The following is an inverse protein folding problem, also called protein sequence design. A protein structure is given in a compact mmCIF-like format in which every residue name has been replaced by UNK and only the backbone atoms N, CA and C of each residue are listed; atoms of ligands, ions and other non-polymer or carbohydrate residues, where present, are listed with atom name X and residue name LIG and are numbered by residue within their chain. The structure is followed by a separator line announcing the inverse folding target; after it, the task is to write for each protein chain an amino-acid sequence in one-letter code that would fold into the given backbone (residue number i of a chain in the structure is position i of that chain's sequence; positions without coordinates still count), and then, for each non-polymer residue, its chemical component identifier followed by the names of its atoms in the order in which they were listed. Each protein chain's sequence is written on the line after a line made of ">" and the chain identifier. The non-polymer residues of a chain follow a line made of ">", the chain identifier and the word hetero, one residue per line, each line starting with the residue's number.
data_IF_680221487022
#
_entry.id   IF_680221487022
#
_cell.length_a   1.000
_cell.length_b   1.000
_cell.length_c   1.000
_cell.angle_alpha   90.00
_cell.angle_beta   90.00
_cell.angle_gamma   90.00
#
_symmetry.space_group_name_H-M   'P 1'
#
loop_
_entity.id
_entity.type
_entity.pdbx_description
1 polymer ?
#
# COMPACT_ATOMS: atom_id res chain seq x y z
N UNK A 1 -4.74 7.19 -15.39
CA UNK A 1 -4.83 7.10 -13.95
C UNK A 1 -4.63 8.63 -13.55
N UNK A 2 -5.59 8.80 -12.67
CA UNK A 2 -6.00 10.58 -11.91
C UNK A 2 -4.87 10.42 -10.22
N UNK A 3 -3.49 10.66 -10.37
CA UNK A 3 -2.99 10.86 -9.46
C UNK A 3 -3.54 12.18 -8.29
N UNK A 4 -4.33 13.32 -8.88
CA UNK A 4 -4.52 14.55 -8.31
C UNK A 4 -6.25 14.65 -7.84
N UNK A 5 -6.48 13.27 -7.15
CA UNK A 5 -8.13 12.70 -6.89
C UNK A 5 -7.56 13.10 -5.50
N UNK A 6 -8.61 13.86 -4.98
CA UNK A 6 -8.45 14.75 -3.88
C UNK A 6 -9.80 13.29 -2.28
N UNK A 7 -10.58 12.90 -3.47
CA UNK A 7 -11.47 12.50 -3.45
C UNK A 7 -11.35 10.96 -2.84
N UNK A 8 -10.59 10.26 -3.27
CA UNK A 8 -10.07 8.94 -3.77
C UNK A 8 -9.75 8.36 -1.98
N UNK A 9 -10.16 7.21 -2.55
CA UNK A 9 -9.93 6.48 -0.79
C UNK A 9 -8.44 5.96 -0.09
N UNK A 10 -8.23 5.87 1.12
CA UNK A 10 -7.10 5.60 1.53
C UNK A 10 -6.46 4.78 0.63
N UNK A 11 -5.09 5.07 0.43
CA UNK A 11 -4.25 4.28 -1.05
C UNK A 11 -2.63 3.86 0.60
N UNK A 12 -2.61 2.27 0.13
CA UNK A 12 -1.38 1.06 0.99
C UNK A 12 -0.74 0.80 -0.38
N UNK A 13 0.46 0.90 -0.05
CA UNK A 13 1.81 0.54 -1.31
C UNK A 13 2.19 -0.57 -0.70
N UNK A 14 1.93 -2.43 -0.89
CA UNK A 14 3.45 -2.72 -0.22
C UNK A 14 3.82 -3.35 -1.32
N UNK A 15 5.47 -3.22 -0.91
CA UNK A 15 6.53 -3.95 -1.04
C UNK A 15 7.12 -5.00 -0.61
N UNK A 16 7.35 -6.35 -1.71
CA UNK A 16 8.44 -7.41 -1.16
C UNK A 16 10.26 -6.63 -1.37
N UNK A 17 10.97 -6.92 -0.09
CA UNK A 17 12.34 -6.17 -0.35
C UNK A 17 13.31 -6.95 -1.49
N UNK A 18 13.09 -8.38 -1.93
CA UNK A 18 13.47 -9.25 -2.41
C UNK A 18 13.05 -9.00 -4.22
N UNK A 19 11.49 -8.20 -4.25
CA UNK A 19 11.21 -8.26 -5.28
C UNK A 19 11.90 -8.28 -6.54
N UNK A 20 12.41 -8.94 -7.45
CA UNK A 20 13.27 -8.89 -8.25
C UNK A 20 12.15 -8.55 -10.05
N UNK A 21 11.03 -8.76 -9.96
CA UNK A 21 10.30 -8.24 -11.07
C UNK A 21 9.39 -7.34 -10.23
N UNK A 22 9.40 -6.77 -9.49
CA UNK A 22 8.16 -5.58 -9.16
C UNK A 22 9.35 -4.71 -8.01
N UNK A 23 10.24 -4.39 -8.13
CA UNK A 23 11.18 -3.73 -7.14
C UNK A 23 11.08 -2.60 -6.17
N UNK A 24 11.44 -2.38 -5.22
CA UNK A 24 10.13 -2.03 -4.14
C UNK A 24 10.41 -0.29 -4.69
N UNK A 25 11.54 0.31 -5.22
CA UNK A 25 12.07 1.19 -5.43
C UNK A 25 10.87 2.04 -6.64
N UNK A 26 9.95 0.88 -7.33
CA UNK A 26 8.71 0.88 -8.16
C UNK A 26 7.34 1.72 -7.24
N UNK A 27 7.02 1.17 -6.01
CA UNK A 27 6.30 1.18 -5.10
C UNK A 27 6.90 2.73 -4.23
N UNK A 28 7.90 2.74 -4.15
CA UNK A 28 8.38 4.42 -3.62
C UNK A 28 8.12 5.21 -4.57
N UNK A 29 8.37 4.86 -6.15
CA UNK A 29 7.96 5.91 -7.13
C UNK A 29 6.78 6.19 -7.28
N UNK A 30 5.97 5.01 -7.36
CA UNK A 30 4.09 5.41 -7.14
C UNK A 30 3.92 6.56 -6.10
N UNK A 31 3.88 6.20 -5.06
CA UNK A 31 3.83 6.93 -3.49
C UNK A 31 3.94 8.16 -3.75
N UNK A 32 5.41 8.69 -4.47
CA UNK A 32 5.58 10.22 -4.71
C UNK A 32 4.63 10.90 -5.75
N UNK A 33 3.78 9.87 -6.59
CA UNK A 33 2.68 10.84 -7.56
C UNK A 33 1.77 11.35 -6.64
N UNK A 34 1.38 10.89 -5.56
CA UNK A 34 0.65 10.77 -4.64
C UNK A 34 0.68 12.44 -3.54
N UNK A 35 2.04 12.68 -3.28
CA UNK A 35 2.22 13.35 -1.97
C UNK A 35 2.14 14.55 -2.42
N UNK A 36 1.23 15.15 -2.99
CA UNK A 36 0.56 16.55 -3.32
C UNK A 36 -1.37 16.36 -3.00
N UNK A 37 -1.42 14.89 -2.76
CA UNK A 37 -3.37 14.90 -2.51
C UNK A 37 -3.20 15.47 -1.00
N UNK A 38 -4.18 15.45 -0.28
CA UNK A 38 -4.82 15.21 0.90
C UNK A 38 -5.15 13.51 1.23
N UNK A 39 -5.40 13.14 0.41
CA UNK A 39 -5.97 11.57 0.34
C UNK A 39 -4.36 10.32 1.09
N UNK A 40 -5.00 10.11 1.92
CA UNK A 40 -3.86 8.82 2.96
C UNK A 40 -3.40 8.36 1.74
N UNK A 41 -1.94 8.19 1.66
CA UNK A 41 -0.98 7.29 0.93
C UNK A 41 -0.08 7.03 1.68
N UNK A 42 -0.10 5.82 1.74
CA UNK A 42 0.82 5.20 2.75
C UNK A 42 2.10 3.94 1.95
N UNK A 43 2.90 3.62 2.45
CA UNK A 43 4.03 2.60 1.80
C UNK A 43 4.65 1.90 3.01
N UNK A 44 4.55 0.32 3.28
CA UNK A 44 5.10 -0.74 3.37
C UNK A 44 6.21 -1.56 2.99
N UNK A 45 7.13 -1.64 3.16
CA UNK A 45 8.06 -2.57 2.57
C UNK A 45 8.20 -3.86 3.54
N UNK A 46 8.28 -5.15 3.45
CA UNK A 46 8.89 -6.05 3.66
C UNK A 46 9.98 -7.14 3.77
N UNK A 47 10.83 -6.67 4.49
CA UNK A 47 12.12 -7.21 3.95
C UNK A 47 11.99 -9.27 4.23
N UNK A 48 13.11 -9.46 3.10
CA UNK A 48 12.95 -11.16 2.86
C UNK A 48 12.19 -11.38 1.73
N UNK A 49 10.61 -11.03 1.53
CA UNK A 49 9.97 -11.10 0.75
C UNK A 49 9.93 -10.75 -0.66
N UNK A 50 9.11 -12.30 -1.21
CA UNK A 50 9.42 -11.60 -2.80
C UNK A 50 8.56 -11.04 -3.29
N UNK A 51 8.76 -11.33 -5.06
CA UNK A 51 7.08 -11.16 -5.96
C UNK A 51 5.51 -11.63 -5.06
N UNK A 52 6.13 -13.09 -5.09
CA UNK A 52 4.95 -13.80 -4.17
C UNK A 52 4.95 -13.82 -2.67
N UNK A 53 4.71 -12.59 -2.23
CA UNK A 53 4.81 -11.85 -1.13
C UNK A 53 3.10 -12.76 -0.40
N UNK A 54 2.39 -12.86 -1.21
CA UNK A 54 0.85 -13.27 -0.26
C UNK A 54 0.51 -15.04 -0.47
N UNK A 55 2.01 -15.64 -0.93
CA UNK A 55 1.82 -17.17 -0.70
C UNK A 55 3.00 -17.84 -0.48
N UNK A 56 3.99 -17.01 -0.22
CA UNK A 56 5.22 -17.47 0.80
C UNK A 56 4.62 -17.71 1.82
N UNK A 57 5.39 -18.39 2.60
CA UNK A 57 5.13 -18.83 4.31
C UNK A 57 5.17 -17.80 5.27
N UNK A 58 4.10 -17.34 6.10
CA UNK A 58 4.28 -16.34 6.97
C UNK A 58 3.39 -15.05 5.79
N UNK A 59 3.10 -15.58 5.31
CA UNK A 59 2.31 -14.78 4.05
C UNK A 59 0.96 -13.95 4.87
N UNK A 60 0.39 -14.07 6.48
CA UNK A 60 -0.35 -13.61 7.19
C UNK A 60 -0.06 -12.59 8.19
N UNK A 61 1.43 -12.29 8.04
CA UNK A 61 1.68 -11.30 8.51
C UNK A 61 1.80 -10.18 7.32
N UNK A 62 1.96 -10.24 6.12
CA UNK A 62 1.16 -9.48 5.18
C UNK A 62 -0.33 -9.09 5.39
N UNK A 63 -1.03 -10.07 5.34
CA UNK A 63 -2.54 -9.73 5.47
C UNK A 63 -2.77 -9.18 6.59
N UNK A 64 -2.43 -9.17 7.55
CA UNK A 64 -2.93 -8.71 8.69
C UNK A 64 -2.38 -7.25 8.70
N UNK A 65 -1.33 -6.61 8.71
CA UNK A 65 -0.77 -5.64 8.29
C UNK A 65 -1.87 -4.52 7.50
N UNK A 66 -2.19 -5.19 6.21
CA UNK A 66 -3.18 -4.46 5.92
C UNK A 66 -4.45 -4.68 5.92
N UNK A 67 -5.05 -5.40 6.87
CA UNK A 67 -6.24 -5.46 7.36
C UNK A 67 -6.17 -4.38 8.45
N UNK A 68 -5.24 -4.64 9.26
CA UNK A 68 -5.23 -3.57 10.33
C UNK A 68 -5.06 -2.25 9.97
N UNK A 69 -4.27 -1.47 9.07
CA UNK A 69 -4.10 -0.51 8.57
C UNK A 69 -5.47 -0.11 7.82
N UNK A 70 -6.22 -0.62 6.68
CA UNK A 70 -7.65 -1.03 6.11
C UNK A 70 -8.25 -0.38 7.06
N UNK A 71 -8.39 -1.18 8.00
CA UNK A 71 -9.65 -0.88 9.26
C UNK A 71 -9.59 0.51 10.40
N UNK A 72 -7.73 0.77 10.15
CA UNK A 72 -7.78 2.22 11.22
C UNK A 72 -7.92 3.51 9.90
N UNK A 73 -7.98 2.90 8.97
CA UNK A 73 -8.14 4.46 7.70
C UNK A 73 -9.42 4.17 6.94
N UNK A 74 -10.61 3.13 7.83
CA UNK A 74 -11.96 2.52 7.09
C UNK A 74 -12.77 3.82 7.79
N UNK A 75 -12.54 5.20 7.03
CA UNK A 75 -13.23 6.41 7.79
C UNK A 75 -14.92 5.86 7.16
N UNK A 76 -15.72 5.76 7.96
CA UNK A 76 -16.97 5.44 7.24
C UNK A 76 -17.51 6.83 6.75
N UNK A 77 -17.98 7.00 5.55
CA UNK A 77 -17.84 7.63 5.04
C UNK A 77 -19.29 8.28 5.30
N UNK A 78 -20.07 9.34 5.69
CA UNK A 78 -21.13 9.55 6.67
C UNK A 78 -22.00 10.03 4.83
N UNK A 79 -23.11 9.19 4.63
CA UNK A 79 -23.53 9.77 3.23
C UNK A 79 -23.70 10.95 3.82
N UNK A 80 -23.48 12.54 2.86
CA UNK A 80 -24.14 13.28 2.83
C UNK A 80 -25.37 13.29 1.99
#
# INVERSE_FOLDING_TARGET
>A
MNFSDEDRAPLLFIAGGEDNLMPPAVNQSNVKHYRYTKSVTDYKGFEGRSHYTVGQEGWEEVADYALEWATEHATTRSAS
#
